data_IF_414207787135
#
_entry.id   IF_414207787135
#
_cell.length_a   1.000
_cell.length_b   1.000
_cell.length_c   1.000
_cell.angle_alpha   90.00
_cell.angle_beta   90.00
_cell.angle_gamma   90.00
#
_symmetry.space_group_name_H-M   'P 1'
#
loop_
_entity.id
_entity.type
_entity.pdbx_description
1 polymer ?
#
# COMPACT_ATOMS: atom_id res chain seq x y z
N UNK A 1 7.63 -15.34 2.01
CA UNK A 1 8.53 -14.35 2.00
C UNK A 1 10.25 -14.27 1.92
N UNK A 2 10.87 -15.45 2.20
CA UNK A 2 12.41 -15.28 2.03
C UNK A 2 12.29 -15.00 0.33
N UNK A 3 11.69 -15.67 -0.86
CA UNK A 3 11.55 -15.64 -1.79
C UNK A 3 11.65 -14.40 -2.49
N UNK A 4 11.31 -13.22 -1.80
CA UNK A 4 11.36 -11.88 -2.18
C UNK A 4 12.32 -11.51 -1.97
N UNK A 5 12.88 -11.46 -0.28
CA UNK A 5 13.56 -10.39 -0.03
C UNK A 5 15.16 -10.32 -0.50
N UNK A 6 15.71 -9.63 -0.83
CA UNK A 6 17.35 -9.52 -1.05
C UNK A 6 17.31 -9.71 -2.90
N UNK A 7 16.11 -9.64 -3.46
CA UNK A 7 15.84 -9.48 -4.96
C UNK A 7 15.32 -7.84 -5.27
N UNK A 8 15.52 -7.91 -6.86
CA UNK A 8 14.50 -6.85 -7.49
C UNK A 8 13.24 -7.13 -7.11
N UNK A 9 12.43 -5.96 -6.92
CA UNK A 9 10.97 -6.30 -7.08
C UNK A 9 10.47 -6.39 -8.50
N UNK A 10 9.97 -7.34 -8.36
CA UNK A 10 9.26 -7.87 -10.12
C UNK A 10 8.09 -6.68 -10.59
N UNK A 11 8.52 -5.60 -11.02
CA UNK A 11 6.96 -4.63 -11.51
C UNK A 11 6.76 -4.41 -12.87
N UNK A 12 7.73 -5.13 -13.85
CA UNK A 12 7.05 -5.08 -15.09
C UNK A 12 5.62 -5.74 -15.39
N UNK A 13 5.06 -4.51 -15.90
CA UNK A 13 4.09 -4.94 -16.47
C UNK A 13 2.47 -4.15 -15.77
N UNK A 14 2.86 -4.00 -14.54
CA UNK A 14 1.74 -3.94 -13.63
C UNK A 14 1.93 -2.19 -13.62
N UNK A 15 0.20 -2.21 -12.97
CA UNK A 15 0.46 -0.35 -12.98
C UNK A 15 -1.13 -0.23 -11.60
N UNK A 16 -0.98 0.73 -10.77
CA UNK A 16 -1.97 0.50 -9.87
C UNK A 16 -2.62 2.13 -9.96
N UNK A 17 -3.90 2.32 -9.47
CA UNK A 17 -4.59 3.45 -9.70
C UNK A 17 -4.50 4.28 -8.29
N UNK A 18 -4.86 5.32 -8.39
CA UNK A 18 -4.97 6.27 -6.89
C UNK A 18 -5.63 7.56 -7.62
N UNK A 19 -6.11 8.21 -6.57
CA UNK A 19 -6.68 9.48 -6.57
C UNK A 19 -6.00 10.12 -5.87
N UNK A 20 -5.41 11.33 -6.31
CA UNK A 20 -4.81 12.66 -5.65
C UNK A 20 -5.97 13.13 -4.26
N UNK A 21 -5.31 13.35 -3.20
CA UNK A 21 -5.62 14.54 -2.28
C UNK A 21 -5.00 15.37 -1.99
N UNK A 22 -5.18 16.49 -2.06
CA UNK A 22 -4.31 17.55 -1.68
C UNK A 22 -4.88 18.40 -0.75
N UNK A 23 -3.81 19.43 0.50
CA UNK A 23 -4.60 20.28 1.14
C UNK A 23 -5.58 21.27 0.82
N UNK A 24 -5.35 21.61 -0.47
CA UNK A 24 -6.46 22.63 -1.06
C UNK A 24 -7.36 21.68 -1.53
N UNK A 25 -7.85 20.65 -1.65
CA UNK A 25 -8.71 19.84 -1.59
C UNK A 25 -10.16 19.83 -0.99
N UNK A 26 -9.74 20.63 0.40
CA UNK A 26 -10.55 20.46 1.40
C UNK A 26 -11.68 21.80 1.21
N UNK A 27 -11.25 22.49 0.90
CA UNK A 27 -12.53 23.93 0.65
C UNK A 27 -12.96 24.03 -0.66
N UNK A 28 -12.89 23.18 -1.48
CA UNK A 28 -12.96 23.03 -3.02
C UNK A 28 -13.37 21.63 -3.38
N UNK A 29 -14.42 21.19 -3.33
CA UNK A 29 -14.85 19.46 -4.52
C UNK A 29 -14.02 19.53 -5.70
N UNK A 30 -12.89 19.55 -5.40
CA UNK A 30 -12.07 19.15 -6.52
C UNK A 30 -12.74 17.69 -7.40
N UNK A 31 -13.27 17.79 -8.22
CA UNK A 31 -13.46 16.73 -8.78
C UNK A 31 -11.98 15.45 -9.52
N UNK A 32 -11.13 15.26 -8.75
CA UNK A 32 -10.18 14.68 -8.89
C UNK A 32 -10.95 13.13 -9.99
N UNK A 33 -10.09 12.43 -10.66
CA UNK A 33 -9.79 11.19 -11.43
C UNK A 33 -9.30 10.12 -10.95
N UNK A 34 -9.06 9.11 -10.95
CA UNK A 34 -8.12 8.04 -10.65
C UNK A 34 -7.02 8.24 -11.88
N UNK A 35 -5.71 8.15 -11.49
CA UNK A 35 -4.69 8.04 -12.21
C UNK A 35 -3.94 6.82 -12.40
N UNK A 36 -3.53 6.63 -13.14
CA UNK A 36 -2.43 5.23 -13.61
C UNK A 36 -1.08 5.25 -13.44
N UNK A 37 -0.37 4.73 -12.20
CA UNK A 37 1.07 4.68 -11.78
C UNK A 37 1.46 3.74 -12.24
N UNK A 38 2.56 3.42 -13.15
CA UNK A 38 3.42 2.18 -13.41
C UNK A 38 4.31 2.17 -12.28
N UNK A 39 4.35 1.09 -11.83
CA UNK A 39 5.13 0.34 -11.16
C UNK A 39 6.77 0.71 -11.19
N UNK A 40 7.38 0.20 -12.19
CA UNK A 40 8.75 0.27 -12.89
C UNK A 40 9.23 1.72 -12.47
N UNK A 41 8.35 2.22 -13.12
CA UNK A 41 8.97 3.65 -13.27
C UNK A 41 8.58 4.56 -11.29
N UNK A 42 7.54 3.68 -10.88
CA UNK A 42 7.60 4.48 -9.76
C UNK A 42 8.57 3.81 -8.82
N UNK A 43 9.55 2.83 -8.68
CA UNK A 43 10.35 2.33 -7.95
C UNK A 43 11.29 3.01 -8.52
N UNK A 44 11.92 2.81 -9.89
CA UNK A 44 12.93 3.60 -10.10
C UNK A 44 12.86 5.14 -9.63
N UNK A 45 11.94 5.88 -10.12
CA UNK A 45 11.70 7.29 -8.94
C UNK A 45 12.18 7.42 -8.17
N UNK A 46 11.99 6.78 -6.82
CA UNK A 46 12.12 7.08 -5.79
C UNK A 46 13.39 5.70 -5.13
N UNK A 47 14.22 6.15 -4.20
CA UNK A 47 15.21 5.62 -3.64
C UNK A 47 14.64 4.54 -2.81
N UNK A 48 13.63 5.10 -1.92
CA UNK A 48 13.10 4.02 -0.82
C UNK A 48 11.29 4.73 -0.87
N UNK A 49 10.84 3.08 -0.95
CA UNK A 49 9.50 2.78 -0.68
C UNK A 49 9.10 1.80 -0.15
N UNK A 50 8.10 2.38 0.95
CA UNK A 50 7.11 1.46 1.39
C UNK A 50 6.06 1.30 1.00
N UNK A 51 5.41 -0.37 0.75
CA UNK A 51 4.47 -0.84 0.60
C UNK A 51 3.45 -1.79 1.40
N UNK A 52 2.01 -1.31 1.57
CA UNK A 52 1.71 -2.37 2.53
C UNK A 52 0.18 -2.53 1.99
N UNK A 53 0.14 -3.88 1.90
CA UNK A 53 -1.23 -4.63 1.64
C UNK A 53 -2.07 -4.83 2.50
N UNK A 54 -3.56 -4.40 2.22
CA UNK A 54 -4.43 -4.37 3.42
C UNK A 54 -5.71 -4.82 2.65
N UNK A 55 -6.26 -6.29 3.31
CA UNK A 55 -7.39 -6.98 2.28
C UNK A 55 -8.22 -6.32 1.70
N UNK A 56 -9.16 -5.28 2.88
CA UNK A 56 -9.93 -4.48 2.31
C UNK A 56 -10.10 -3.17 2.58
N UNK A 57 -10.39 -2.08 1.73
CA UNK A 57 -10.67 -0.71 2.56
C UNK A 57 -12.06 -0.88 3.47
N UNK A 58 -12.60 0.22 4.90
CA UNK A 58 -13.17 -0.16 5.66
C UNK A 58 -13.10 -1.21 6.23
N UNK A 59 -12.81 -2.32 6.29
CA UNK A 59 -13.10 -3.43 7.08
C UNK A 59 -12.31 -3.11 8.34
N UNK A 60 -13.05 -3.72 9.50
CA UNK A 60 -12.75 -3.49 10.95
C UNK A 60 -11.15 -3.79 11.18
N UNK A 61 -10.57 -4.46 11.17
CA UNK A 61 -8.81 -4.78 11.39
C UNK A 61 -7.77 -4.00 10.41
N UNK A 62 -7.99 -3.85 9.18
CA UNK A 62 -7.39 -2.74 8.35
C UNK A 62 -7.47 -0.94 9.06
N UNK A 63 -8.88 -0.91 8.78
CA UNK A 63 -9.36 0.54 9.57
C UNK A 63 -9.02 0.94 11.29
N UNK A 64 -9.16 -0.11 12.04
CA UNK A 64 -8.56 -0.31 13.55
C UNK A 64 -7.16 -0.12 13.48
N UNK A 65 -6.67 -1.44 13.57
CA UNK A 65 -5.17 -1.70 13.57
C UNK A 65 -4.19 -1.23 13.02
N UNK A 66 -4.65 -1.36 11.62
CA UNK A 66 -3.05 -1.74 10.37
C UNK A 66 -2.76 -0.31 9.90
N UNK A 67 -3.82 0.18 9.63
CA UNK A 67 -3.67 1.87 8.61
C UNK A 67 -3.31 3.00 9.44
N UNK A 68 -3.97 3.19 10.61
CA UNK A 68 -4.09 4.18 11.21
C UNK A 68 -2.09 3.97 12.08
N UNK A 69 -1.78 3.11 11.57
CA UNK A 69 -0.43 2.94 12.46
C UNK A 69 0.57 3.90 11.27
N UNK A 70 0.30 3.40 10.40
CA UNK A 70 0.73 4.15 9.26
C UNK A 70 0.55 5.40 9.20
N UNK A 71 -0.66 6.03 9.13
CA UNK A 71 -0.69 7.70 9.51
C UNK A 71 -0.02 8.26 10.45
N UNK A 72 0.09 7.28 12.17
CA UNK A 72 0.21 8.11 12.68
C UNK A 72 1.68 8.42 12.74
N UNK A 73 2.48 7.41 12.32
CA UNK A 73 3.86 7.30 12.03
C UNK A 73 4.61 8.71 10.73
N UNK A 74 3.23 8.63 10.40
CA UNK A 74 4.06 8.91 8.83
C UNK A 74 5.11 9.99 8.43
N UNK A 75 5.35 10.54 9.72
CA UNK A 75 6.63 11.65 9.34
C UNK A 75 7.88 10.95 9.39
N UNK A 76 7.81 9.88 10.40
CA UNK A 76 8.90 9.08 11.06
C UNK A 76 9.25 8.24 9.72
N UNK A 77 8.07 7.49 9.05
CA UNK A 77 7.88 6.89 7.85
C UNK A 77 8.73 8.20 6.95
N UNK A 78 8.81 9.01 6.38
CA UNK A 78 8.56 9.52 5.09
C UNK A 78 10.05 10.65 5.93
N UNK A 79 10.69 10.50 6.73
CA UNK A 79 11.97 11.05 6.98
C UNK A 79 13.48 10.09 6.68
N UNK A 80 12.83 8.78 6.27
CA UNK A 80 13.75 7.55 5.80
C UNK A 80 12.97 6.86 4.04
N UNK A 81 11.88 7.37 4.05
CA UNK A 81 11.25 6.66 2.76
C UNK A 81 11.04 7.83 2.39
N UNK A 82 10.92 7.81 0.68
CA UNK A 82 9.79 8.85 -0.06
C UNK A 82 8.61 8.54 -0.67
N UNK A 83 8.20 7.51 -0.58
CA UNK A 83 6.65 6.82 -1.01
C UNK A 83 6.21 6.16 0.04
N UNK A 84 5.09 5.86 0.36
CA UNK A 84 4.48 5.25 1.04
C UNK A 84 2.97 4.87 0.65
N UNK A 85 3.01 3.26 -0.24
CA UNK A 85 1.50 2.69 -1.03
C UNK A 85 1.07 1.64 0.10
N UNK A 86 -0.24 2.59 0.71
CA UNK A 86 -1.14 1.55 0.89
C UNK A 86 -2.29 0.88 -0.23
N UNK A 87 -1.70 -0.53 -0.32
CA UNK A 87 -2.48 -1.22 -1.48
C UNK A 87 -3.80 -2.28 -1.20
N UNK A 88 -4.93 -2.37 -2.21
CA UNK A 88 -5.93 -2.87 -1.98
C UNK A 88 -6.46 -2.96 -3.34
N UNK A 89 -7.30 -4.49 -3.21
CA UNK A 89 -7.85 -4.48 -4.79
C UNK A 89 -9.45 -3.92 -4.85
N UNK A 90 -9.66 -2.89 -3.87
CA UNK A 90 -10.89 -1.93 -3.95
C UNK A 90 -10.35 -0.67 -4.90
N UNK A 91 -12.11 -0.30 -5.50
CA UNK A 91 -11.83 1.09 -6.59
C UNK A 91 -11.22 1.87 -6.52
N UNK A 92 -10.42 2.74 -6.69
CA UNK A 92 -9.58 4.01 -6.40
C UNK A 92 -10.78 4.69 -5.65
N UNK A 93 -12.03 4.89 -6.30
CA UNK A 93 -13.00 5.78 -5.33
C UNK A 93 -13.26 5.46 -3.80
N UNK A 94 -12.71 4.35 -3.69
CA UNK A 94 -13.57 3.56 -1.98
C UNK A 94 -12.30 3.45 -1.92
N UNK A 95 -11.24 3.67 -1.80
CA UNK A 95 -9.80 4.02 -1.73
C UNK A 95 -9.35 5.55 -0.99
N UNK A 96 -10.01 6.46 -1.95
CA UNK A 96 -10.02 7.57 -1.68
C UNK A 96 -10.37 8.10 -0.85
N UNK A 97 -11.90 7.78 -0.73
CA UNK A 97 -12.58 8.06 0.07
C UNK A 97 -12.28 7.29 1.95
N UNK A 98 -11.75 6.31 1.90
CA UNK A 98 -11.18 5.30 2.76
C UNK A 98 -10.33 6.28 3.41
N UNK A 99 -9.31 6.55 2.53
CA UNK A 99 -8.11 7.65 3.25
C UNK A 99 -8.56 8.63 3.64
N UNK A 100 -9.48 9.13 3.09
CA UNK A 100 -10.31 10.45 3.45
C UNK A 100 -10.58 10.69 5.29
N UNK A 101 -11.52 9.27 4.82
CA UNK A 101 -12.17 8.70 6.50
C UNK A 101 -10.77 8.58 7.79
N UNK A 102 -9.90 7.76 7.41
CA UNK A 102 -8.90 7.93 8.36
C UNK A 102 -8.03 9.03 8.31
N UNK A 103 -8.51 10.24 7.90
CA UNK A 103 -7.75 11.84 8.57
C UNK A 103 -6.71 11.95 7.02
N UNK A 104 -6.47 11.19 6.04
CA UNK A 104 -5.32 11.43 5.26
C UNK A 104 -5.85 13.13 4.46
N UNK A 105 -4.91 13.73 4.58
CA UNK A 105 -5.28 15.27 3.72
C UNK A 105 -4.00 15.57 2.98
N UNK A 106 -3.00 14.71 2.53
CA UNK A 106 -2.51 15.43 1.36
C UNK A 106 -2.02 13.54 1.08
N UNK A 107 -1.56 13.04 0.06
CA UNK A 107 -1.30 11.80 -1.15
C UNK A 107 0.26 12.04 -2.01
N UNK A 108 0.68 13.30 -1.55
CA UNK A 108 1.77 13.90 -2.41
C UNK A 108 2.90 12.86 -2.11
N UNK A 109 2.81 12.45 -0.89
CA UNK A 109 4.36 11.10 -0.55
C UNK A 109 3.63 10.02 0.23
N UNK A 110 2.15 9.69 0.44
CA UNK A 110 1.09 8.89 1.41
C UNK A 110 0.14 8.38 0.25
N UNK A 111 -0.05 7.60 -0.45
CA UNK A 111 -0.72 6.72 -2.13
C UNK A 111 -1.63 5.53 -1.66
N UNK A 112 -2.82 5.44 -1.67
CA UNK A 112 -3.82 4.92 -1.45
C UNK A 112 -4.29 4.03 -2.53
N UNK A 113 -3.25 2.83 -3.31
CA UNK A 113 -3.38 2.54 -4.12
C UNK A 113 -4.46 1.59 -4.73
N UNK A 114 -4.79 1.46 -5.92
CA UNK A 114 -5.94 -0.07 -6.33
C UNK A 114 -5.08 -0.89 -7.52
N UNK A 115 -4.81 -2.05 -6.63
CA UNK A 115 -4.12 -3.36 -8.01
C UNK A 115 -5.51 -3.90 -8.39
N UNK A 116 -6.07 -3.13 -9.58
CA UNK A 116 -7.16 -4.22 -10.30
C UNK A 116 -7.23 -5.78 -10.82
N UNK A 117 -7.84 -6.31 -10.08
CA UNK A 117 -7.90 -7.92 -9.88
C UNK A 117 -7.26 -8.56 -9.60
N UNK A 118 -6.47 -7.99 -8.36
CA UNK A 118 -5.35 -8.46 -7.48
C UNK A 118 -3.61 -8.99 -8.77
N UNK A 119 -3.48 -7.95 -9.56
CA UNK A 119 -2.62 -8.87 -10.41
C UNK A 119 -1.43 -9.06 -9.88
N UNK A 120 -0.70 -7.43 -9.62
CA UNK A 120 0.77 -7.33 -8.95
C UNK A 120 0.97 -8.13 -8.25
N UNK A 121 -0.51 -8.08 -6.85
CA UNK A 121 -0.30 -8.53 -5.47
C UNK A 121 0.05 -10.33 -5.52
N UNK A 122 -0.83 -10.65 -6.59
CA UNK A 122 -0.83 -12.47 -6.77
C UNK A 122 0.72 -12.71 -7.72
N UNK A 123 1.11 -11.59 -7.95
CA UNK A 123 2.88 -11.64 -9.08
C UNK A 123 3.54 -12.06 -7.88
N UNK A 124 3.38 -11.42 -6.23
CA UNK A 124 4.89 -11.91 -5.48
C UNK A 124 3.99 -13.02 -4.53
N UNK A 125 3.00 -13.72 -4.89
CA UNK A 125 2.54 -14.72 -3.53
C UNK A 125 1.79 -13.63 -2.72
N UNK A 126 1.40 -12.65 -2.63
CA UNK A 126 0.58 -11.31 -1.58
C UNK A 126 -0.79 -11.40 -1.43
N UNK A 127 -1.11 -12.32 -1.96
CA UNK A 127 -2.66 -12.42 -2.27
C UNK A 127 -3.34 -13.00 -0.64
N UNK A 128 -4.53 -13.31 -1.20
CA UNK A 128 -5.80 -13.62 -0.09
C UNK A 128 -6.88 -14.66 -0.82
N UNK A 129 -6.66 -15.90 -1.19
CA UNK A 129 -8.25 -16.46 -1.54
C UNK A 129 -9.42 -16.09 -1.10
N UNK A 130 -10.46 -15.83 -1.74
CA UNK A 130 -11.78 -15.44 -0.66
C UNK A 130 -13.00 -16.09 -1.16
N UNK A 131 -12.33 -17.35 -2.12
CA UNK A 131 -13.38 -18.33 -3.14
C UNK A 131 -13.78 -18.01 -4.59
N UNK A 132 -14.39 -18.72 -5.49
CA UNK A 132 -14.16 -18.74 -6.47
C UNK A 132 -13.50 -17.85 -7.76
N UNK A 133 -11.96 -18.14 -7.17
CA UNK A 133 -11.19 -17.60 -8.11
C UNK A 133 -11.49 -15.97 -7.90
N UNK A 134 -11.77 -15.39 -6.81
CA UNK A 134 -11.24 -14.18 -6.18
C UNK A 134 -10.45 -13.96 -5.20
N UNK A 135 -9.73 -13.21 -5.96
CA UNK A 135 -8.65 -12.70 -4.78
C UNK A 135 -8.07 -11.24 -3.92
N UNK A 136 -8.44 -11.13 -2.88
CA UNK A 136 -7.93 -9.82 -2.19
C UNK A 136 -6.79 -9.85 -2.44
N UNK A 137 -6.32 -8.91 -1.46
CA UNK A 137 -4.91 -8.84 -0.64
C UNK A 137 -4.57 -9.40 0.55
N UNK A 138 -3.79 -10.05 0.63
CA UNK A 138 -3.00 -10.54 1.87
C UNK A 138 -2.96 -9.18 2.24
N UNK A 139 -2.84 -9.13 4.07
CA UNK A 139 -1.99 -8.07 4.76
C UNK A 139 -0.94 -8.38 4.86
N UNK A 140 0.11 -7.15 4.37
CA UNK A 140 1.19 -7.50 4.27
C UNK A 140 2.34 -6.16 4.25
N UNK A 141 3.47 -6.39 4.32
CA UNK A 141 4.85 -4.77 4.28
C UNK A 141 5.90 -5.40 3.21
N UNK A 142 6.47 -4.54 2.44
CA UNK A 142 7.77 -4.59 1.70
C UNK A 142 7.93 -2.93 2.07
N UNK A 143 9.55 -3.22 2.65
CA UNK A 143 10.57 -2.04 2.26
C UNK A 143 11.24 -2.34 1.04
N UNK A 144 11.45 -1.24 -0.03
CA UNK A 144 11.97 -1.46 -1.38
C UNK A 144 13.19 -0.27 -1.64
N UNK A 145 14.56 -0.56 -1.25
CA UNK A 145 15.69 0.59 -1.21
C UNK A 145 15.98 0.14 -2.70
N UNK A 146 16.40 1.08 -3.01
CA UNK A 146 17.17 0.70 -4.93
C UNK A 146 16.55 0.13 -5.78
N UNK A 147 14.88 -0.15 -5.56
CA UNK A 147 14.45 -1.32 -6.73
C UNK A 147 14.44 -2.54 -6.09
N UNK A 148 15.31 -2.69 -4.71
CA UNK A 148 15.57 -4.41 -4.61
C UNK A 148 14.65 -4.27 -2.69
N UNK A 149 13.76 -5.41 -2.76
CA UNK A 149 13.12 -6.00 -1.25
C UNK A 149 14.11 -5.90 -0.16
N UNK A 150 14.37 -5.03 0.66
CA UNK A 150 15.18 -5.16 1.52
C UNK A 150 14.09 -5.94 2.90
N UNK A 151 12.86 -6.04 3.06
CA UNK A 151 11.55 -6.40 3.85
C UNK A 151 10.67 -6.65 3.63
N UNK A 152 10.40 -8.02 3.73
CA UNK A 152 9.29 -8.89 3.46
C UNK A 152 8.32 -9.31 4.33
N UNK A 153 7.41 -9.16 4.92
CA UNK A 153 5.90 -9.52 5.75
C UNK A 153 5.14 -9.95 5.02
N UNK A 154 4.71 -10.75 5.31
CA UNK A 154 2.87 -11.29 5.39
C UNK A 154 2.51 -12.06 6.44
N UNK A 155 1.11 -11.61 6.43
CA UNK A 155 0.95 -12.32 7.97
C UNK A 155 0.40 -13.77 7.22
N UNK A 156 -0.11 -14.26 8.42
CA UNK A 156 -0.73 -16.05 7.92
C UNK A 156 -2.35 -16.04 8.33
N UNK A 157 -2.73 -15.20 9.14
CA UNK A 157 -3.71 -15.14 9.80
C UNK A 157 -4.58 -13.55 9.40
N UNK A 158 -4.49 -13.01 8.03
CA UNK A 158 -4.89 -11.35 7.52
C UNK A 158 -5.54 -11.09 8.14
N UNK A 159 -6.85 -11.67 8.68
CA UNK A 159 -7.95 -11.01 8.97
C UNK A 159 -8.00 -10.67 10.73
N UNK A 160 -6.94 -10.97 11.16
CA UNK A 160 -6.81 -10.75 12.84
C UNK A 160 -5.59 -9.78 13.05
N UNK A 161 -4.43 -10.22 12.45
CA UNK A 161 -3.02 -10.43 12.73
C UNK A 161 -2.52 -9.14 12.21
N UNK A 162 -2.30 -8.55 13.04
CA UNK A 162 -0.50 -6.91 12.48
C UNK A 162 0.32 -7.27 13.13
N UNK A 163 1.21 -7.84 12.58
CA UNK A 163 2.86 -8.00 13.15
C UNK A 163 3.72 -7.91 12.36
N UNK A 164 3.83 -8.68 10.88
CA UNK A 164 4.80 -8.23 10.33
C UNK A 164 4.67 -7.04 9.42
N UNK A 165 3.46 -6.92 9.39
CA UNK A 165 2.92 -5.85 8.74
C UNK A 165 2.67 -4.87 9.08
N UNK A 166 2.65 -4.24 10.08
CA UNK A 166 2.54 -3.25 11.08
C UNK A 166 3.89 -2.04 10.60
N UNK A 167 3.51 -1.28 11.14
CA UNK A 167 4.48 -0.24 10.94
C UNK A 167 5.52 -0.28 11.41
N UNK A 168 5.16 -0.76 12.99
CA UNK A 168 6.84 -1.40 13.83
C UNK A 168 7.63 -1.80 13.25
N UNK A 169 6.95 -2.97 12.58
CA UNK A 169 8.26 -3.58 12.14
C UNK A 169 8.87 -3.06 10.67
N UNK A 170 8.06 -2.27 10.26
CA UNK A 170 8.51 -1.49 9.27
C UNK A 170 9.83 -0.76 9.35
N UNK A 171 9.27 0.13 10.53
CA UNK A 171 9.96 0.84 10.80
C UNK A 171 11.40 0.50 11.75
N UNK A 172 11.20 -0.71 11.90
CA UNK A 172 13.37 -1.56 12.31
C UNK A 172 13.53 -1.95 11.37
N UNK A 173 13.05 -2.04 9.98
CA UNK A 173 13.64 -2.51 8.67
C UNK A 173 13.77 -0.95 7.69
N UNK A 174 13.51 -0.17 8.12
CA UNK A 174 14.10 0.94 7.27
C UNK A 174 15.42 1.92 7.95
#
# INVERSE_FOLDING_TARGET
MASLQNKPLETKGYKFQYISILPSDQDQEACKFPVNINWAQFIKDNKTVVITGAPAAFSPTCSVSHIPGYISKQKELLAKADQVVVLTVDNPFANQAWAKSLGVKDTTHFKFGSDAGCQFIKSLGLELAVGDDVFWSGRWALVVKNGVVVYAGKEENPATDVTVSSVDSVLAHL
#
